data_IF_559756161419
#
_entry.id   IF_559756161419
#
_cell.length_a   1.000
_cell.length_b   1.000
_cell.length_c   1.000
_cell.angle_alpha   90.00
_cell.angle_beta   90.00
_cell.angle_gamma   90.00
#
_symmetry.space_group_name_H-M   'P 1'
#
loop_
_entity.id
_entity.type
_entity.pdbx_description
1 polymer ?
#
# COMPACT_ATOMS: atom_id res chain seq x y z
N UNK A 1 2.69 10.64 -24.50
CA UNK A 1 2.75 10.25 -22.75
C UNK A 1 2.59 9.08 -22.50
N UNK A 2 3.23 8.35 -21.61
CA UNK A 2 3.06 6.96 -21.29
C UNK A 2 1.86 7.42 -20.23
N UNK A 3 1.33 5.96 -20.11
CA UNK A 3 0.38 6.20 -19.03
C UNK A 3 0.35 4.93 -17.78
N UNK A 4 0.85 5.04 -16.78
CA UNK A 4 0.79 3.76 -15.62
C UNK A 4 -0.42 4.07 -14.88
N UNK A 5 -0.25 2.53 -14.37
CA UNK A 5 -1.65 1.99 -12.96
C UNK A 5 -0.62 1.37 -12.60
N UNK A 6 -0.26 1.37 -11.00
CA UNK A 6 0.43 0.94 -9.71
C UNK A 6 -0.98 -0.30 -9.20
N UNK A 7 -0.54 -1.37 -8.87
CA UNK A 7 -1.40 -2.19 -8.20
C UNK A 7 -0.29 -2.78 -7.54
N UNK A 8 -0.90 -2.55 -5.94
CA UNK A 8 -0.20 -3.69 -5.01
C UNK A 8 -0.75 -4.27 -4.56
N UNK A 9 0.04 -5.58 -4.35
CA UNK A 9 -0.95 -6.76 -3.18
C UNK A 9 0.27 -6.45 -1.91
N UNK A 10 -0.60 -5.96 -1.02
CA UNK A 10 0.01 -5.47 0.25
C UNK A 10 0.58 -6.75 1.20
N UNK A 11 -0.38 -7.96 1.22
CA UNK A 11 0.05 -9.35 1.39
C UNK A 11 1.30 -9.87 0.99
N UNK A 12 1.10 -9.67 -0.57
CA UNK A 12 2.53 -10.34 -0.70
C UNK A 12 3.79 -9.49 -0.67
N UNK A 13 4.05 -8.77 -0.49
CA UNK A 13 4.91 -7.76 -0.16
C UNK A 13 5.33 -7.82 1.29
N UNK A 14 4.25 -7.86 2.09
CA UNK A 14 4.94 -8.17 3.64
C UNK A 14 5.43 -9.39 4.13
N UNK A 15 4.78 -10.38 2.93
CA UNK A 15 5.09 -11.89 3.17
C UNK A 15 6.61 -11.70 2.43
N UNK A 16 6.80 -10.90 1.31
CA UNK A 16 8.38 -11.24 1.12
C UNK A 16 9.71 -10.39 1.08
N UNK A 17 9.70 -9.70 2.73
CA UNK A 17 10.20 -8.96 3.24
C UNK A 17 9.80 -7.35 2.82
N UNK A 18 8.80 -7.07 2.34
CA UNK A 18 8.36 -5.43 2.16
C UNK A 18 7.56 -4.85 3.70
N UNK A 19 8.98 -5.36 4.89
CA UNK A 19 8.82 -4.86 6.07
C UNK A 19 9.36 -3.28 5.99
N UNK A 20 8.69 -1.94 6.28
CA UNK A 20 9.43 -0.56 5.93
C UNK A 20 9.46 -0.09 4.36
N UNK A 21 8.56 -0.52 3.27
CA UNK A 21 7.96 -0.28 2.22
C UNK A 21 8.00 1.07 2.50
N UNK A 22 8.66 2.23 1.35
CA UNK A 22 8.29 3.76 0.84
C UNK A 22 7.35 3.84 -0.20
N UNK A 23 6.13 3.98 0.19
CA UNK A 23 4.95 4.35 -0.83
C UNK A 23 5.18 5.05 -1.64
N UNK A 24 5.69 6.07 -1.42
CA UNK A 24 5.85 7.20 -2.05
C UNK A 24 7.19 7.51 -3.00
N UNK A 25 8.06 6.12 -2.71
CA UNK A 25 9.22 5.72 -3.44
C UNK A 25 8.85 5.22 -5.28
N UNK A 26 7.86 4.01 -4.90
CA UNK A 26 7.54 3.37 -5.98
C UNK A 26 6.45 4.16 -6.68
N UNK A 27 6.04 5.41 -6.44
CA UNK A 27 5.22 6.12 -7.64
C UNK A 27 5.66 6.83 -8.03
N UNK A 28 7.21 7.32 -7.26
CA UNK A 28 8.45 8.66 -7.69
C UNK A 28 9.63 7.13 -8.99
N UNK A 29 9.45 6.03 -8.67
CA UNK A 29 10.23 5.28 -10.01
C UNK A 29 9.19 4.34 -11.12
N UNK A 30 8.14 4.96 -10.68
CA UNK A 30 6.94 4.74 -11.81
C UNK A 30 7.39 6.03 -12.99
N UNK A 31 7.03 7.11 -11.86
CA UNK A 31 7.24 8.37 -13.06
C UNK A 31 8.63 8.54 -13.52
N UNK A 32 9.97 8.20 -12.89
CA UNK A 32 11.10 8.46 -13.75
C UNK A 32 11.38 7.56 -15.04
N UNK A 33 10.31 6.50 -15.23
CA UNK A 33 10.25 6.06 -16.80
C UNK A 33 9.12 6.70 -17.69
N UNK A 34 9.24 8.10 -17.30
CA UNK A 34 8.56 9.02 -18.13
C UNK A 34 7.19 8.86 -18.23
N UNK A 35 6.28 8.35 -17.17
CA UNK A 35 4.85 8.12 -17.19
C UNK A 35 3.86 8.65 -16.36
N UNK A 36 2.56 8.96 -16.84
CA UNK A 36 1.84 9.51 -15.61
C UNK A 36 1.47 8.99 -15.04
N UNK A 37 1.24 8.58 -13.60
CA UNK A 37 0.54 8.26 -13.01
C UNK A 37 -1.28 8.12 -13.05
N UNK A 38 -2.12 7.24 -13.79
CA UNK A 38 -3.29 7.70 -13.64
C UNK A 38 -4.21 6.43 -12.56
N UNK A 39 -3.91 6.04 -11.86
CA UNK A 39 -4.29 4.83 -10.86
C UNK A 39 -2.93 4.31 -10.02
N UNK A 40 -3.38 4.31 -8.48
CA UNK A 40 -2.39 4.01 -7.52
C UNK A 40 -3.10 2.79 -6.45
N UNK A 41 -3.58 2.06 -6.75
CA UNK A 41 -4.51 1.05 -5.96
C UNK A 41 -3.40 0.05 -4.90
N UNK A 42 -3.42 0.09 -3.61
CA UNK A 42 -3.25 -0.95 -2.78
C UNK A 42 -3.91 -1.87 -1.95
N UNK A 43 -3.88 -3.22 -2.15
CA UNK A 43 -4.72 -4.20 -1.89
C UNK A 43 -4.46 -4.68 -0.54
N UNK A 44 -5.13 -4.95 0.21
CA UNK A 44 -4.93 -5.13 1.62
C UNK A 44 -5.65 -5.82 2.38
N UNK A 45 -5.37 -7.52 2.64
CA UNK A 45 -6.24 -8.09 3.21
C UNK A 45 -6.90 -7.78 4.75
N UNK A 46 -8.06 -7.71 4.86
CA UNK A 46 -8.58 -7.45 6.49
C UNK A 46 -8.96 -9.03 7.24
N UNK A 47 -8.76 -9.19 8.42
CA UNK A 47 -8.66 -9.86 9.43
C UNK A 47 -9.77 -9.14 10.57
N UNK A 48 -11.01 -9.21 10.30
CA UNK A 48 -11.67 -8.01 11.02
C UNK A 48 -11.71 -8.73 12.60
N UNK A 49 -11.59 -10.56 12.51
CA UNK A 49 -11.98 -10.65 14.34
C UNK A 49 -10.63 -10.29 15.16
N UNK A 50 -9.30 -10.56 14.67
CA UNK A 50 -8.13 -10.42 15.09
C UNK A 50 -7.86 -8.93 15.60
N UNK A 51 -8.27 -7.83 14.83
CA UNK A 51 -8.24 -6.61 14.51
C UNK A 51 -9.33 -6.25 15.97
N UNK A 52 -10.32 -6.92 16.66
CA UNK A 52 -11.21 -7.01 17.68
C UNK A 52 -10.62 -7.50 18.66
N UNK A 53 -9.89 -8.27 18.84
CA UNK A 53 -9.13 -9.06 19.84
C UNK A 53 -8.25 -8.58 20.16
N UNK A 54 -6.97 -8.14 18.78
CA UNK A 54 -5.80 -7.91 19.46
C UNK A 54 -5.45 -6.55 18.94
N UNK A 55 -5.20 -5.48 20.15
CA UNK A 55 -5.44 -4.20 20.35
C UNK A 55 -3.84 -3.74 19.38
N UNK A 56 -2.51 -4.96 19.57
CA UNK A 56 -1.33 -4.09 19.01
C UNK A 56 -1.49 -4.53 17.25
N UNK A 57 -2.00 -5.71 17.20
CA UNK A 57 -2.39 -5.82 15.38
C UNK A 57 -2.85 -4.54 15.16
N UNK A 58 -4.02 -4.31 15.71
CA UNK A 58 -4.68 -2.99 15.06
C UNK A 58 -4.60 -2.00 14.82
N UNK A 59 -3.83 -1.34 15.90
CA UNK A 59 -2.85 -0.14 15.53
C UNK A 59 -1.75 -0.56 14.59
N UNK A 60 -1.21 -1.46 14.66
CA UNK A 60 -0.15 -1.70 13.28
C UNK A 60 -0.70 -1.79 12.20
N UNK A 61 -1.84 -2.84 11.34
CA UNK A 61 -2.70 -2.25 10.50
C UNK A 61 -2.89 -1.20 10.20
N UNK A 62 -4.02 0.06 11.57
CA UNK A 62 -3.98 1.13 10.92
C UNK A 62 -2.94 1.56 10.48
N UNK A 63 -1.40 1.83 11.14
CA UNK A 63 -0.38 2.36 10.22
C UNK A 63 0.00 1.77 9.30
N UNK A 64 -0.14 0.67 8.72
CA UNK A 64 -0.37 0.32 7.10
C UNK A 64 -1.44 1.47 6.69
N UNK A 65 -2.39 1.37 6.62
CA UNK A 65 -4.08 1.96 6.05
C UNK A 65 -3.31 3.36 6.09
N UNK A 66 -2.75 3.91 6.81
CA UNK A 66 -2.67 5.27 7.00
C UNK A 66 -1.23 6.15 6.22
N UNK A 67 -0.44 4.69 6.14
CA UNK A 67 0.97 4.96 5.27
C UNK A 67 0.30 4.81 4.01
N UNK A 68 0.02 3.93 3.57
CA UNK A 68 -0.93 3.79 1.95
C UNK A 68 -1.46 5.11 1.80
N UNK A 69 -2.77 5.62 2.31
CA UNK A 69 -3.35 6.77 1.68
C UNK A 69 -2.61 7.70 2.20
N UNK A 70 -1.55 8.12 3.01
CA UNK A 70 -1.09 9.11 2.95
C UNK A 70 0.08 9.73 1.80
N UNK A 71 0.29 8.49 1.50
CA UNK A 71 1.05 8.45 0.09
C UNK A 71 -0.06 8.45 -1.11
N UNK A 72 -1.03 8.73 -0.84
CA UNK A 72 -1.91 8.83 -1.99
C UNK A 72 -2.13 7.53 -3.62
N UNK A 73 -2.11 6.35 -2.41
CA UNK A 73 -3.25 5.48 -2.85
C UNK A 73 -4.08 5.24 -2.81
N UNK A 74 -5.00 4.77 -3.65
CA UNK A 74 -6.26 4.23 -3.23
C UNK A 74 -6.14 2.99 -2.69
N UNK A 75 -6.43 3.13 -0.98
CA UNK A 75 -6.72 1.50 -0.34
C UNK A 75 -7.67 0.81 -0.88
N UNK A 76 -7.53 -0.37 -0.49
CA UNK A 76 -9.07 -1.39 -1.07
C UNK A 76 -8.88 -2.40 0.10
N UNK A 77 -9.61 -2.69 0.83
CA UNK A 77 -9.65 -3.61 1.66
C UNK A 77 -10.82 -4.99 1.72
#
# INVERSE_FOLDING_TARGET
MLKAGIFLDVENLSRNGGWGIQYDVIKELVKAQGAIVLRANAYMAVDAQREAVDQEYSHKVQGYRDAIRRNGFHLVL
#
